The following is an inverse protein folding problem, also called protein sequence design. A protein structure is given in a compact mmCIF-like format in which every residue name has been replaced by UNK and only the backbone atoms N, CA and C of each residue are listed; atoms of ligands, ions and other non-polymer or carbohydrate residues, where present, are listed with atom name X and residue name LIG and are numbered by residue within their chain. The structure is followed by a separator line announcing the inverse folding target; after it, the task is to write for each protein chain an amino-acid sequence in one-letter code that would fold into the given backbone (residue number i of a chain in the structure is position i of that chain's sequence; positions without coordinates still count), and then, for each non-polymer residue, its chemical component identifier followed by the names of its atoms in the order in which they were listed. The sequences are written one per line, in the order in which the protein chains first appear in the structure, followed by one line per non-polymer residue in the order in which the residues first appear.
data_IF_898671277347
#
_entry.id   IF_898671277347
#
_cell.length_a   1.000
_cell.length_b   1.000
_cell.length_c   1.000
_cell.angle_alpha   90.00
_cell.angle_beta   90.00
_cell.angle_gamma   90.00
#
_symmetry.space_group_name_H-M   'P 1'
#
loop_
_entity.id
_entity.type
_entity.pdbx_description
1 polymer ?
#
# COMPACT_ATOMS: atom_id res chain seq x y z
N UNK A 1 72.72 -23.41 35.36
CA UNK A 1 72.13 -24.77 35.32
C UNK A 1 71.54 -24.91 33.87
N UNK A 2 71.95 -26.01 33.11
CA UNK A 2 71.37 -26.70 32.00
C UNK A 2 69.44 -25.92 31.49
N UNK A 3 70.34 -25.71 30.21
CA UNK A 3 69.99 -26.53 28.92
C UNK A 3 68.52 -26.95 28.25
N UNK A 4 67.93 -27.07 27.16
CA UNK A 4 68.93 -26.87 25.77
C UNK A 4 68.14 -26.68 24.36
N UNK A 5 68.95 -26.20 23.68
CA UNK A 5 68.40 -25.81 22.48
C UNK A 5 68.67 -27.14 21.79
N UNK A 6 67.35 -27.68 20.93
CA UNK A 6 67.50 -28.43 19.86
C UNK A 6 66.82 -27.94 18.48
N UNK A 7 68.26 -28.36 17.63
CA UNK A 7 68.01 -28.09 16.04
C UNK A 7 67.05 -28.95 15.64
N UNK A 8 66.48 -29.07 14.35
CA UNK A 8 66.21 -29.86 12.94
C UNK A 8 66.11 -29.15 11.69
N UNK A 9 67.42 -29.44 10.77
CA UNK A 9 67.65 -29.60 10.21
C UNK A 9 67.13 -30.75 9.26
N UNK A 10 66.41 -30.90 8.04
CA UNK A 10 66.71 -31.53 6.59
C UNK A 10 66.93 -32.82 6.57
N UNK A 11 65.90 -33.54 6.16
CA UNK A 11 66.02 -34.70 5.00
C UNK A 11 64.95 -34.57 3.88
N UNK A 12 66.05 -34.97 2.41
CA UNK A 12 64.92 -35.15 1.35
C UNK A 12 64.85 -35.94 0.67
N UNK A 13 63.76 -35.79 -0.30
CA UNK A 13 63.67 -37.17 -1.90
C UNK A 13 62.39 -38.01 -1.15
N UNK A 14 61.80 -38.50 -2.32
CA UNK A 14 61.29 -38.12 -3.08
C UNK A 14 60.14 -37.97 -3.70
N UNK A 15 58.96 -37.57 -4.75
CA UNK A 15 58.38 -37.57 -5.61
C UNK A 15 57.54 -39.18 -5.68
N UNK A 16 56.31 -39.03 -5.23
CA UNK A 16 55.77 -40.55 -6.16
C UNK A 16 54.32 -39.52 -5.88
N UNK A 17 53.80 -39.44 -7.42
CA UNK A 17 52.74 -38.97 -8.24
C UNK A 17 51.86 -39.84 -8.09
N UNK A 18 50.88 -39.70 -7.15
CA UNK A 18 49.19 -40.47 -7.05
C UNK A 18 48.67 -39.21 -8.22
N UNK A 19 48.30 -40.13 -9.48
CA UNK A 19 47.45 -39.40 -10.57
C UNK A 19 46.28 -39.89 -9.25
N UNK A 20 45.05 -39.24 -9.03
CA UNK A 20 43.94 -39.03 -8.68
C UNK A 20 43.25 -38.87 -9.57
N UNK A 21 42.55 -39.40 -10.42
CA UNK A 21 41.49 -39.29 -11.44
C UNK A 21 40.44 -38.23 -10.64
N UNK A 22 40.35 -37.28 -10.54
CA UNK A 22 38.42 -37.03 -10.14
C UNK A 22 38.09 -36.84 -11.58
N UNK A 23 37.28 -37.66 -11.39
CA UNK A 23 35.84 -37.57 -12.01
C UNK A 23 35.37 -36.84 -11.36
N UNK A 24 35.15 -35.45 -11.99
CA UNK A 24 34.40 -34.24 -11.24
C UNK A 24 33.52 -34.65 -12.21
N UNK A 25 32.59 -35.45 -12.01
CA UNK A 25 31.04 -35.89 -12.23
C UNK A 25 30.41 -34.31 -11.20
N UNK A 26 30.24 -33.64 -12.36
CA UNK A 26 29.13 -32.30 -11.74
C UNK A 26 27.75 -33.15 -11.37
N UNK A 27 27.39 -33.44 -10.15
CA UNK A 27 26.48 -34.03 -9.61
C UNK A 27 25.58 -32.43 -10.16
N UNK A 28 24.68 -32.73 -11.04
CA UNK A 28 23.74 -31.73 -11.96
C UNK A 28 22.65 -31.89 -10.52
N UNK A 29 22.62 -31.78 -9.21
CA UNK A 29 21.41 -31.90 -8.72
C UNK A 29 20.04 -31.59 -9.57
N UNK A 30 19.32 -32.49 -10.21
CA UNK A 30 18.11 -32.24 -11.05
C UNK A 30 16.96 -32.24 -9.40
N UNK A 31 16.63 -30.90 -9.45
CA UNK A 31 15.26 -30.81 -8.43
C UNK A 31 14.28 -30.66 -9.46
N UNK A 32 13.88 -31.28 -10.51
CA UNK A 32 12.93 -30.66 -11.13
C UNK A 32 11.81 -31.74 -10.25
N UNK A 33 11.96 -32.85 -9.98
CA UNK A 33 11.28 -33.70 -8.88
C UNK A 33 10.72 -33.46 -7.35
N UNK A 34 11.67 -32.07 -7.06
CA UNK A 34 11.48 -31.43 -5.62
C UNK A 34 10.29 -30.40 -6.14
N UNK A 35 8.79 -30.90 -5.09
CA UNK A 35 7.75 -29.96 -5.44
C UNK A 35 7.37 -30.17 -4.53
N UNK A 36 7.29 -28.70 -3.97
CA UNK A 36 6.68 -28.56 -2.57
C UNK A 36 5.19 -28.24 -3.19
N UNK A 37 4.50 -27.90 -2.07
CA UNK A 37 2.63 -27.98 -2.19
C UNK A 37 2.36 -26.71 -3.16
N UNK A 38 1.91 -27.23 -4.48
CA UNK A 38 1.34 -25.86 -5.25
C UNK A 38 0.82 -24.92 -4.74
N UNK A 39 0.62 -23.95 -5.34
CA UNK A 39 -0.02 -22.58 -4.80
C UNK A 39 -1.43 -22.44 -4.73
N UNK A 40 -1.99 -22.29 -3.34
CA UNK A 40 -3.66 -22.09 -3.50
C UNK A 40 -3.57 -20.88 -4.41
N UNK A 41 -4.36 -21.07 -4.99
CA UNK A 41 -5.40 -19.57 -6.38
C UNK A 41 -6.85 -19.49 -5.70
N UNK A 42 -6.45 -18.30 -5.42
CA UNK A 42 -7.75 -17.82 -5.27
C UNK A 42 -8.15 -16.92 -6.12
N UNK A 43 -8.83 -16.64 -7.66
CA UNK A 43 -8.35 -16.48 -8.50
C UNK A 43 -9.98 -15.61 -8.80
N UNK A 44 -10.13 -14.27 -9.40
CA UNK A 44 -11.09 -13.37 -9.77
C UNK A 44 -12.10 -13.53 -10.75
N UNK A 45 -13.39 -13.83 -10.71
CA UNK A 45 -14.28 -14.25 -11.37
C UNK A 45 -15.22 -13.01 -11.74
N UNK A 46 -16.17 -12.94 -12.59
CA UNK A 46 -17.28 -11.98 -13.09
C UNK A 46 -16.40 -10.50 -13.08
N UNK A 47 -17.38 -9.71 -13.88
CA UNK A 47 -17.15 -8.13 -14.14
C UNK A 47 -16.78 -7.55 -12.86
N UNK A 48 -17.31 -7.77 -11.82
CA UNK A 48 -17.08 -6.30 -10.10
C UNK A 48 -17.20 -7.41 -9.48
N UNK A 49 -16.96 -6.82 -8.06
CA UNK A 49 -16.67 -7.81 -6.96
C UNK A 49 -17.91 -8.50 -6.72
N UNK A 50 -19.01 -7.93 -6.87
CA UNK A 50 -20.42 -8.65 -6.52
C UNK A 50 -20.67 -9.60 -7.33
N UNK A 51 -19.94 -10.06 -8.92
CA UNK A 51 -19.98 -11.33 -9.17
C UNK A 51 -19.14 -11.82 -9.18
N UNK A 52 -18.15 -11.88 -7.67
CA UNK A 52 -17.14 -12.34 -7.44
C UNK A 52 -17.39 -13.53 -6.21
N UNK A 53 -17.51 -14.54 -5.61
CA UNK A 53 -17.37 -14.93 -4.56
C UNK A 53 -16.21 -14.93 -3.44
N UNK A 54 -15.06 -15.09 -4.22
CA UNK A 54 -14.00 -14.68 -3.42
C UNK A 54 -13.23 -12.81 -2.66
N UNK A 55 -14.41 -12.29 -3.35
CA UNK A 55 -14.48 -10.43 -2.98
C UNK A 55 -15.33 -10.11 -2.00
N UNK A 56 -15.07 -9.14 -1.40
CA UNK A 56 -15.65 -8.57 -0.52
C UNK A 56 -15.48 -6.75 -0.01
N UNK A 57 -16.46 -6.21 0.12
CA UNK A 57 -16.09 -4.55 -0.18
C UNK A 57 -16.28 -4.34 1.52
N UNK A 58 -16.37 -4.93 2.15
CA UNK A 58 -16.84 -4.18 3.91
C UNK A 58 -15.80 -5.24 5.07
N UNK A 59 -15.37 -4.77 5.91
CA UNK A 59 -14.92 -5.76 7.07
C UNK A 59 -15.83 -5.60 8.26
N UNK A 60 -15.74 -7.05 8.46
CA UNK A 60 -16.91 -7.60 9.57
C UNK A 60 -16.24 -8.79 10.19
N UNK A 61 -16.14 -9.15 11.36
CA UNK A 61 -15.67 -10.19 11.77
C UNK A 61 -16.55 -11.80 11.33
N UNK A 62 -17.67 -11.84 11.15
CA UNK A 62 -18.59 -12.78 10.92
C UNK A 62 -18.51 -13.10 9.21
N UNK A 63 -17.11 -12.51 8.23
CA UNK A 63 -17.39 -12.50 6.88
C UNK A 63 -16.57 -14.28 6.78
N UNK A 64 -16.80 -14.74 6.23
CA UNK A 64 -16.36 -15.78 5.82
C UNK A 64 -15.07 -16.47 4.99
N UNK A 65 -14.14 -16.93 5.43
CA UNK A 65 -13.01 -17.33 4.69
C UNK A 65 -13.61 -18.22 3.59
N UNK A 66 -12.73 -17.95 2.11
CA UNK A 66 -13.17 -18.12 0.65
C UNK A 66 -11.53 -19.41 0.39
N UNK A 67 -10.79 -19.42 0.96
CA UNK A 67 -10.11 -20.51 1.04
C UNK A 67 -9.12 -20.50 2.55
N UNK A 68 -8.47 -21.67 2.43
CA UNK A 68 -7.56 -22.45 3.28
C UNK A 68 -6.00 -22.05 2.75
N UNK A 69 -5.12 -22.20 3.49
CA UNK A 69 -3.32 -22.05 3.48
C UNK A 69 -2.57 -23.07 4.69
N UNK A 70 -2.25 -23.82 4.49
CA UNK A 70 -1.26 -24.22 5.41
C UNK A 70 -0.14 -23.14 5.29
N UNK A 71 0.38 -22.73 6.69
CA UNK A 71 2.18 -22.01 7.16
C UNK A 71 2.96 -22.72 6.13
N UNK A 72 3.22 -21.25 5.93
CA UNK A 72 4.86 -21.09 4.71
C UNK A 72 4.16 -21.58 3.44
N UNK A 73 2.60 -22.27 2.81
CA UNK A 73 2.10 -22.47 1.59
C UNK A 73 2.28 -21.02 0.95
N UNK A 74 2.59 -21.58 -0.75
CA UNK A 74 2.30 -20.02 -1.37
C UNK A 74 1.16 -19.94 -1.82
N UNK A 75 0.69 -19.12 -2.00
CA UNK A 75 -0.85 -18.26 -2.44
C UNK A 75 -1.16 -17.07 -3.15
N UNK A 76 -1.62 -16.93 -4.03
CA UNK A 76 -1.73 -16.32 -4.90
C UNK A 76 -3.56 -15.45 -4.80
N UNK A 77 -3.80 -14.09 -4.54
CA UNK A 77 -4.71 -13.07 -4.91
C UNK A 77 -4.99 -12.62 -6.38
N UNK A 78 -5.80 -12.98 -6.63
CA UNK A 78 -5.91 -11.78 -7.94
C UNK A 78 -6.85 -10.97 -7.64
N UNK A 79 -6.47 -10.02 -7.62
CA UNK A 79 -7.17 -8.07 -7.35
C UNK A 79 -7.72 -7.34 -8.50
N UNK A 80 -8.45 -6.87 -8.00
CA UNK A 80 -9.49 -6.09 -9.35
C UNK A 80 -8.54 -4.48 -8.32
N UNK A 81 -9.05 -3.64 -9.30
CA UNK A 81 -8.28 -1.75 -9.03
C UNK A 81 -9.15 -1.21 -8.09
N UNK A 82 -8.87 -0.34 -6.70
CA UNK A 82 -9.29 -0.21 -5.64
C UNK A 82 -10.65 0.21 -5.84
N UNK A 83 -10.98 0.87 -7.26
CA UNK A 83 -12.71 0.98 -7.77
C UNK A 83 -13.51 0.92 -7.71
N UNK A 84 -13.07 -0.68 -8.19
CA UNK A 84 -13.99 -1.49 -8.77
C UNK A 84 -14.63 -1.39 -10.17
N UNK A 85 -13.88 -0.50 -10.91
CA UNK A 85 -14.30 0.59 -11.97
C UNK A 85 -14.52 0.03 -13.41
N UNK A 86 -15.39 0.74 -14.06
CA UNK A 86 -15.66 0.13 -15.56
C UNK A 86 -14.26 0.88 -16.31
N UNK A 87 -13.72 1.41 -15.53
CA UNK A 87 -12.34 2.24 -16.22
C UNK A 87 -11.46 1.46 -17.47
N UNK A 88 -11.07 2.07 -18.69
CA UNK A 88 -10.87 1.31 -19.51
C UNK A 88 -9.39 2.67 -20.70
N UNK A 89 -8.93 2.28 -21.45
CA UNK A 89 -8.16 3.44 -22.20
C UNK A 89 -9.39 4.75 -22.90
N UNK A 90 -10.26 4.23 -22.70
CA UNK A 90 -10.97 4.72 -23.80
C UNK A 90 -12.16 5.92 -22.56
N UNK A 91 -11.62 5.80 -21.04
CA UNK A 91 -12.21 6.63 -20.21
C UNK A 91 -11.94 8.03 -20.43
N UNK A 92 -13.37 8.93 -19.84
CA UNK A 92 -13.11 10.38 -19.67
C UNK A 92 -13.26 10.69 -18.49
N UNK A 93 -12.99 11.99 -18.00
CA UNK A 93 -13.31 12.47 -16.92
C UNK A 93 -14.65 12.28 -16.48
N UNK A 94 -15.36 12.32 -17.18
CA UNK A 94 -17.37 12.01 -16.79
C UNK A 94 -17.38 10.74 -16.42
N UNK A 95 -16.82 9.78 -16.93
CA UNK A 95 -16.74 8.56 -16.23
C UNK A 95 -16.32 8.21 -14.99
N UNK A 96 -15.00 9.29 -14.43
CA UNK A 96 -14.62 9.02 -13.36
C UNK A 96 -15.46 9.58 -12.42
N UNK A 97 -16.65 10.88 -12.62
CA UNK A 97 -17.68 11.64 -11.92
C UNK A 97 -18.44 10.57 -11.75
N UNK A 98 -18.64 9.84 -12.51
CA UNK A 98 -19.88 8.44 -12.50
C UNK A 98 -19.30 7.35 -11.84
N UNK A 99 -18.30 7.09 -10.90
CA UNK A 99 -17.84 5.88 -10.53
C UNK A 99 -18.31 5.91 -9.29
N UNK A 100 -18.88 5.05 -8.83
CA UNK A 100 -19.81 4.29 -7.40
C UNK A 100 -18.60 4.30 -6.53
N UNK A 101 -18.51 5.13 -5.58
CA UNK A 101 -17.47 5.06 -4.55
C UNK A 101 -17.71 3.86 -3.26
N UNK A 102 -19.29 3.51 -3.39
CA UNK A 102 -19.79 2.49 -2.26
C UNK A 102 -18.76 1.31 -2.53
N UNK A 103 -18.35 0.94 -3.68
CA UNK A 103 -17.97 -0.32 -4.22
C UNK A 103 -16.51 -1.00 -3.64
N UNK A 104 -15.81 0.74 -3.55
CA UNK A 104 -14.20 0.67 -3.18
C UNK A 104 -14.19 0.31 -1.44
N UNK A 105 -13.51 -0.40 -1.56
CA UNK A 105 -12.49 -1.45 -2.30
C UNK A 105 -12.92 -2.79 -2.05
N UNK A 106 -12.79 -3.11 -3.70
CA UNK A 106 -13.20 -4.90 -4.00
C UNK A 106 -11.77 -5.45 -3.34
N UNK A 107 -11.69 -6.44 -1.98
CA UNK A 107 -10.98 -7.15 -1.66
C UNK A 107 -11.16 -8.58 -1.83
N UNK A 108 -10.23 -9.05 -2.33
CA UNK A 108 -9.61 -10.72 -2.28
C UNK A 108 -9.47 -11.57 -1.16
N UNK A 109 -10.55 -12.54 -0.88
CA UNK A 109 -10.20 -13.14 0.45
C UNK A 109 -12.06 -12.87 1.20
N UNK A 110 -11.43 -13.53 2.17
CA UNK A 110 -10.47 -13.78 3.53
C UNK A 110 -9.50 -14.79 3.28
N UNK A 111 -8.48 -15.22 3.35
CA UNK A 111 -7.86 -17.10 3.29
C UNK A 111 -7.96 -16.90 5.15
N UNK A 112 -7.98 -18.26 5.10
CA UNK A 112 -7.70 -18.76 6.53
C UNK A 112 -6.25 -19.22 6.47
N UNK A 113 -5.79 -18.90 7.30
CA UNK A 113 -4.02 -19.30 7.82
C UNK A 113 -4.17 -20.62 8.72
N UNK A 114 -4.16 -21.71 8.14
CA UNK A 114 -4.69 -23.19 8.66
C UNK A 114 -3.46 -23.10 10.28
N UNK A 115 -4.28 -23.41 11.40
CA UNK A 115 -3.72 -23.46 12.80
C UNK A 115 -3.55 -22.68 13.70
N UNK A 116 -3.81 -21.32 12.97
CA UNK A 116 -3.00 -19.42 13.48
C UNK A 116 -4.53 -19.50 14.45
N UNK A 117 -4.32 -18.81 15.43
CA UNK A 117 -5.43 -18.59 16.88
C UNK A 117 -5.31 -17.16 16.86
N UNK A 118 -6.47 -16.12 17.87
CA UNK A 118 -6.86 -15.18 18.47
C UNK A 118 -5.29 -15.07 19.34
N UNK A 119 -4.55 -13.85 19.17
CA UNK A 119 -3.49 -13.74 20.16
C UNK A 119 -2.11 -14.30 19.18
N UNK A 120 -2.20 -15.14 18.29
CA UNK A 120 -0.81 -15.10 17.46
C UNK A 120 -0.66 -13.95 16.43
N UNK A 121 0.47 -14.21 15.97
CA UNK A 121 0.95 -13.25 14.80
C UNK A 121 0.37 -13.97 13.05
N UNK A 122 0.39 -13.85 12.17
CA UNK A 122 0.87 -14.03 10.67
C UNK A 122 2.05 -13.04 10.47
N UNK A 123 3.37 -13.31 10.26
CA UNK A 123 4.15 -13.06 9.06
C UNK A 123 3.87 -13.25 7.49
N UNK A 124 3.04 -12.09 6.60
CA UNK A 124 3.15 -12.15 5.51
C UNK A 124 3.99 -11.79 4.47
N UNK A 125 5.05 -12.56 4.01
CA UNK A 125 6.29 -12.19 3.01
C UNK A 125 5.48 -12.35 1.38
N UNK A 126 5.71 -10.83 0.44
CA UNK A 126 5.34 -10.90 -0.65
C UNK A 126 6.47 -10.97 -1.43
N UNK A 127 6.10 -12.11 -2.20
CA UNK A 127 6.93 -12.55 -3.01
C UNK A 127 6.37 -12.33 -4.42
N UNK A 128 5.58 -12.15 -5.43
CA UNK A 128 5.63 -11.39 -6.41
C UNK A 128 4.66 -10.33 -7.03
N UNK A 129 4.51 -9.86 -7.67
CA UNK A 129 3.64 -8.61 -7.64
C UNK A 129 3.93 -8.84 -9.45
N UNK A 130 2.66 -9.16 -10.14
CA UNK A 130 2.17 -9.16 -11.55
C UNK A 130 1.42 -8.38 -11.75
N UNK A 131 1.38 -7.08 -12.74
CA UNK A 131 0.48 -6.04 -12.57
C UNK A 131 -0.38 -6.75 -13.71
N UNK A 132 -1.46 -6.67 -14.33
CA UNK A 132 -2.50 -6.17 -14.89
C UNK A 132 -2.02 -5.06 -16.07
N UNK A 133 -2.13 -4.98 -17.70
CA UNK A 133 -1.58 -3.78 -18.41
C UNK A 133 -1.74 -2.73 -18.78
N UNK A 134 -3.10 -2.35 -17.84
CA UNK A 134 -4.18 -1.08 -17.79
C UNK A 134 -3.66 -0.51 -16.23
N UNK A 135 -3.68 0.74 -16.11
CA UNK A 135 -4.03 1.10 -15.00
C UNK A 135 -4.33 2.86 -15.28
N UNK A 136 -4.73 2.97 -14.23
CA UNK A 136 -5.20 4.70 -13.67
C UNK A 136 -5.00 5.86 -12.33
N UNK A 137 -4.44 6.55 -12.65
CA UNK A 137 -4.94 7.95 -11.64
C UNK A 137 -5.78 8.54 -11.88
N UNK A 138 -6.88 9.01 -10.91
CA UNK A 138 -8.02 9.53 -11.03
C UNK A 138 -7.65 10.68 -10.22
N UNK A 139 -8.44 12.26 -10.30
CA UNK A 139 -8.88 13.37 -9.28
C UNK A 139 -10.33 12.81 -9.71
N UNK A 140 -10.51 12.35 -8.10
CA UNK A 140 -12.27 11.91 -7.82
C UNK A 140 -12.89 13.58 -6.91
N UNK A 141 -13.66 14.09 -7.67
CA UNK A 141 -14.68 15.21 -6.87
C UNK A 141 -14.70 14.92 -5.30
N UNK A 142 -14.32 16.04 -4.67
CA UNK A 142 -14.24 15.62 -3.24
C UNK A 142 -13.47 14.79 -2.63
N UNK A 143 -12.57 14.22 -2.86
CA UNK A 143 -11.52 13.21 -2.58
C UNK A 143 -10.05 13.91 -3.01
N UNK A 144 -9.18 13.06 -1.93
CA UNK A 144 -8.32 13.44 -2.32
C UNK A 144 -7.84 14.67 -1.32
N UNK A 145 -6.35 15.22 -1.16
CA UNK A 145 -5.81 15.76 -0.23
C UNK A 145 -5.66 17.29 -0.44
N UNK A 146 -6.09 17.52 -2.04
CA UNK A 146 -5.93 18.65 -2.45
C UNK A 146 -8.13 19.15 -2.92
N UNK A 147 -8.68 18.24 -2.51
CA UNK A 147 -9.98 18.27 -2.98
C UNK A 147 -10.70 19.57 -3.06
N UNK A 148 -10.29 21.04 -2.14
CA UNK A 148 -10.51 21.95 -2.12
C UNK A 148 -10.11 22.61 -3.56
N UNK A 149 -8.73 22.24 -4.12
CA UNK A 149 -8.60 23.39 -5.29
C UNK A 149 -8.84 22.35 -6.79
N UNK A 150 -8.36 20.87 -6.49
CA UNK A 150 -8.49 20.21 -7.63
C UNK A 150 -10.26 19.62 -7.26
N UNK A 151 -11.21 20.28 -7.65
CA UNK A 151 -12.30 20.01 -7.51
C UNK A 151 -13.51 19.25 -9.20
N UNK A 152 -12.58 19.25 -10.12
CA UNK A 152 -13.59 18.47 -11.64
C UNK A 152 -12.61 17.19 -11.73
N UNK A 153 -13.34 16.38 -12.37
CA UNK A 153 -13.00 14.64 -12.25
C UNK A 153 -11.79 15.09 -13.16
N UNK A 154 -10.65 14.13 -13.13
CA UNK A 154 -9.30 13.90 -13.71
C UNK A 154 -9.18 12.73 -14.30
N UNK A 155 -8.63 11.82 -15.29
CA UNK A 155 -7.81 10.64 -15.23
C UNK A 155 -6.71 10.68 -15.96
N UNK A 156 -5.80 9.98 -15.60
CA UNK A 156 -4.36 9.07 -16.60
C UNK A 156 -4.35 8.62 -16.80
N UNK A 157 -4.27 7.54 -18.23
CA UNK A 157 -4.27 6.11 -18.37
C UNK A 157 -2.79 5.90 -18.28
N UNK A 158 -2.44 4.95 -17.49
CA UNK A 158 -1.14 4.24 -17.85
C UNK A 158 -0.85 2.47 -18.30
N UNK A 159 -0.07 2.28 -19.35
CA UNK A 159 0.20 1.19 -19.80
C UNK A 159 1.25 0.55 -18.99
N UNK A 160 0.77 -0.91 -18.62
CA UNK A 160 1.87 -0.96 -17.51
C UNK A 160 2.43 -2.55 -18.36
N UNK A 161 3.99 -2.89 -17.74
CA UNK A 161 4.46 -3.56 -17.65
C UNK A 161 5.41 -4.02 -16.48
N UNK A 162 6.25 -4.85 -16.30
CA UNK A 162 7.22 -5.28 -15.16
C UNK A 162 7.94 -4.16 -15.35
N UNK A 163 8.49 -3.23 -16.09
CA UNK A 163 9.47 -2.37 -15.73
C UNK A 163 9.06 -1.27 -15.28
N UNK A 164 7.80 -0.80 -15.84
CA UNK A 164 7.61 0.91 -15.67
C UNK A 164 5.69 1.26 -16.23
N UNK A 165 5.12 2.17 -16.26
CA UNK A 165 3.94 2.83 -16.42
C UNK A 165 4.50 4.09 -17.31
N UNK A 166 3.60 4.08 -18.49
CA UNK A 166 3.75 4.99 -19.92
C UNK A 166 2.39 5.42 -19.60
N UNK A 167 2.39 7.11 -20.43
CA UNK A 167 0.95 7.51 -20.63
C UNK A 167 1.11 8.37 -21.86
N UNK A 168 0.03 8.22 -22.82
CA UNK A 168 -0.62 8.97 -23.78
C UNK A 168 -0.83 10.40 -23.34
N UNK A 169 -1.53 10.40 -21.84
CA UNK A 169 -1.91 11.51 -21.48
C UNK A 169 -0.81 12.52 -21.03
N UNK A 170 0.21 11.76 -20.72
CA UNK A 170 1.37 12.47 -20.12
C UNK A 170 3.23 11.86 -21.01
N UNK A 171 3.19 12.21 -22.28
CA UNK A 171 4.48 11.93 -22.81
C UNK A 171 5.77 12.45 -22.30
N UNK A 172 6.47 11.59 -22.14
CA UNK A 172 8.36 11.57 -21.48
C UNK A 172 7.95 11.16 -20.31
N UNK A 173 6.69 11.10 -19.82
CA UNK A 173 7.05 10.23 -18.38
C UNK A 173 6.97 8.91 -18.61
N UNK A 174 8.22 8.04 -17.57
CA UNK A 174 7.86 7.02 -17.05
C UNK A 174 7.91 6.49 -15.83
N UNK A 175 6.61 6.19 -14.89
CA UNK A 175 7.17 5.52 -13.67
C UNK A 175 8.13 4.18 -13.63
N UNK A 176 8.99 4.09 -12.68
CA UNK A 176 9.20 2.61 -12.80
C UNK A 176 8.12 1.68 -12.03
N UNK A 177 8.28 0.70 -11.87
CA UNK A 177 7.02 -0.21 -11.32
C UNK A 177 8.10 -0.38 -9.68
N UNK A 178 6.87 -0.31 -8.98
CA UNK A 178 7.37 -0.52 -7.17
C UNK A 178 6.56 -0.55 -6.83
N UNK A 179 5.53 -1.96 -7.07
CA UNK A 179 4.14 -2.28 -7.00
C UNK A 179 4.14 -2.75 -5.45
N UNK A 180 2.82 -2.28 -4.93
CA UNK A 180 2.59 -2.81 -3.19
C UNK A 180 1.00 -3.02 -3.22
N UNK A 181 0.48 -3.76 -1.85
CA UNK A 181 -0.62 -3.45 -1.85
C UNK A 181 -1.56 -2.46 -0.95
N UNK A 182 -1.94 -1.17 -1.58
CA UNK A 182 -2.97 -0.27 -0.80
C UNK A 182 -3.54 -0.70 0.54
N UNK A 183 -4.61 -1.98 -0.06
CA UNK A 183 -5.26 -2.40 1.22
C UNK A 183 -4.62 -3.64 1.25
N UNK A 184 -4.29 -4.07 2.14
CA UNK A 184 -4.08 -5.48 2.87
C UNK A 184 -4.15 -5.55 4.63
N UNK A 185 -4.85 -6.57 4.75
CA UNK A 185 -5.10 -6.58 6.55
C UNK A 185 -5.67 -8.26 6.78
N UNK A 186 -6.17 -7.87 8.65
CA UNK A 186 -6.59 -9.26 8.85
C UNK A 186 -7.91 -8.67 9.21
N UNK A 187 -9.25 -9.35 9.33
CA UNK A 187 -10.40 -9.48 9.43
C UNK A 187 -10.30 -9.57 11.17
N UNK A 188 -10.63 -8.36 11.71
CA UNK A 188 -11.23 -8.30 13.57
C UNK A 188 -12.18 -9.07 13.79
N UNK A 189 -12.19 -9.06 15.67
CA UNK A 189 -13.11 -9.76 15.83
C UNK A 189 -13.88 -8.86 16.95
N UNK A 190 -15.15 -8.78 17.39
CA UNK A 190 -16.15 -8.21 17.76
C UNK A 190 -15.75 -6.97 18.47
N UNK A 191 -14.51 -7.07 19.51
CA UNK A 191 -14.04 -5.97 20.67
C UNK A 191 -13.38 -4.90 19.63
N UNK A 192 -12.70 -5.29 18.78
CA UNK A 192 -12.01 -4.63 18.00
C UNK A 192 -12.70 -3.99 16.67
N UNK A 193 -13.72 -4.37 16.50
CA UNK A 193 -14.98 -3.35 16.00
C UNK A 193 -15.65 -2.69 16.51
N UNK A 194 -15.98 -3.09 17.29
CA UNK A 194 -17.00 -2.12 18.37
C UNK A 194 -16.62 -1.08 19.06
N UNK A 195 -14.83 -1.14 19.04
CA UNK A 195 -14.18 0.13 19.24
C UNK A 195 -14.19 1.21 18.12
N UNK A 196 -13.62 0.37 17.14
CA UNK A 196 -13.73 0.93 15.65
C UNK A 196 -15.10 1.86 15.34
N UNK A 197 -15.72 1.62 15.45
CA UNK A 197 -17.25 2.29 15.13
C UNK A 197 -17.42 2.94 16.39
N UNK A 198 -17.18 2.82 17.60
CA UNK A 198 -17.72 4.02 18.52
C UNK A 198 -16.37 5.10 18.44
N UNK A 199 -15.60 5.04 17.79
CA UNK A 199 -14.69 6.59 17.82
C UNK A 199 -14.68 7.12 16.49
N UNK A 200 -15.35 6.24 15.42
CA UNK A 200 -15.51 7.02 14.29
C UNK A 200 -16.98 7.90 14.13
N UNK A 201 -17.79 7.17 15.05
CA UNK A 201 -18.99 7.65 15.40
C UNK A 201 -19.13 9.22 16.20
N UNK A 202 -18.49 8.97 17.10
CA UNK A 202 -17.75 10.09 17.72
C UNK A 202 -17.58 11.06 17.11
N UNK A 203 -16.77 10.97 16.33
CA UNK A 203 -15.94 12.13 15.41
C UNK A 203 -16.87 12.47 14.09
N UNK A 204 -17.45 11.38 13.92
CA UNK A 204 -18.57 12.08 12.58
C UNK A 204 -19.84 13.03 13.23
N UNK A 205 -20.10 12.72 15.05
CA UNK A 205 -21.12 13.29 15.47
C UNK A 205 -20.21 14.87 15.88
N UNK A 206 -19.18 14.72 15.85
CA UNK A 206 -18.15 15.96 15.96
C UNK A 206 -18.06 16.89 14.70
N UNK A 207 -18.69 16.71 13.73
CA UNK A 207 -18.34 16.68 12.10
C UNK A 207 -16.86 16.48 11.42
N UNK A 208 -16.54 15.89 11.95
CA UNK A 208 -15.24 14.85 11.20
C UNK A 208 -15.65 14.49 10.14
N UNK A 209 -14.40 14.39 9.25
CA UNK A 209 -14.65 13.53 7.81
C UNK A 209 -14.52 12.36 8.38
N UNK A 210 -15.59 11.21 8.02
CA UNK A 210 -16.04 9.59 8.20
C UNK A 210 -16.64 9.11 7.69
N UNK A 211 -16.21 8.00 7.14
CA UNK A 211 -16.95 6.95 5.78
C UNK A 211 -17.41 6.57 6.64
N UNK A 212 -19.04 6.18 7.86
CA UNK A 212 -19.77 5.28 8.55
C UNK A 212 -20.07 4.27 7.64
N UNK A 213 -20.74 2.99 8.58
CA UNK A 213 -20.97 1.76 7.92
C UNK A 213 -21.91 2.26 6.65
N UNK A 214 -21.93 1.80 5.53
CA UNK A 214 -23.07 1.92 4.47
C UNK A 214 -23.29 0.56 3.40
N UNK A 215 -24.80 0.49 3.50
CA UNK A 215 -24.89 -0.60 2.89
C UNK A 215 -25.47 -0.72 1.73
N UNK A 216 -25.58 0.32 1.16
CA UNK A 216 -25.45 0.38 -0.55
C UNK A 216 -24.41 -0.10 -1.03
N UNK A 217 -24.30 -1.56 -2.11
CA UNK A 217 -23.02 -2.06 -2.43
C UNK A 217 -22.06 -2.38 -1.51
N UNK A 218 -22.86 -2.82 -0.62
CA UNK A 218 -22.06 -3.37 0.48
C UNK A 218 -21.80 -5.31 0.52
N UNK A 219 -20.46 -5.97 0.07
CA UNK A 219 -20.85 -7.03 0.35
C UNK A 219 -19.88 -7.39 1.35
N UNK A 220 -20.22 -8.72 1.88
CA UNK A 220 -21.24 -9.68 1.49
C UNK A 220 -22.74 -9.24 1.73
N UNK A 221 -23.14 -9.69 0.24
CA UNK A 221 -24.82 -8.56 0.37
C UNK A 221 -25.70 -9.21 1.51
N UNK A 222 -25.57 -10.53 2.01
CA UNK A 222 -26.96 -10.82 3.14
C UNK A 222 -25.75 -10.76 4.79
N UNK A 223 -24.82 -10.32 4.49
CA UNK A 223 -24.32 -10.10 5.47
C UNK A 223 -24.47 -7.90 6.37
N UNK A 224 -23.88 -7.16 4.77
CA UNK A 224 -23.67 -6.03 5.25
C UNK A 224 -24.61 -5.21 4.28
N UNK A 225 -25.51 -5.93 3.14
CA UNK A 225 -26.38 -5.39 2.15
C UNK A 225 -27.44 -4.77 3.14
N UNK A 226 -28.38 -3.91 2.06
CA UNK A 226 -29.56 -3.23 2.52
C UNK A 226 -30.66 -3.53 3.77
N UNK A 227 -30.37 -5.13 3.37
CA UNK A 227 -31.54 -5.78 4.14
C UNK A 227 -30.51 -7.39 4.84
N UNK A 228 -29.19 -7.01 5.12
CA UNK A 228 -28.05 -7.69 5.57
C UNK A 228 -27.95 -7.82 7.14
N UNK A 229 -27.68 -8.76 7.97
CA UNK A 229 -27.98 -8.99 8.74
C UNK A 229 -26.93 -7.79 10.44
N UNK A 230 -26.25 -7.55 9.62
CA UNK A 230 -25.22 -6.71 10.02
C UNK A 230 -24.56 -5.31 9.46
N UNK A 231 -25.81 -5.17 9.01
CA UNK A 231 -25.41 -3.68 7.67
C UNK A 231 -25.10 -2.28 8.47
N UNK A 232 -25.34 -2.57 9.96
CA UNK A 232 -24.73 -0.92 10.66
C UNK A 232 -23.92 -1.48 11.24
N UNK A 233 -22.88 -2.52 11.03
CA UNK A 233 -21.76 -2.82 11.71
C UNK A 233 -20.66 -3.08 10.63
N UNK A 234 -21.15 -3.39 9.48
CA UNK A 234 -20.01 -3.27 8.58
C UNK A 234 -19.04 -2.47 8.12
N UNK A 235 -17.92 -2.02 8.34
CA UNK A 235 -17.38 -1.01 8.48
C UNK A 235 -16.62 -0.89 7.01
N UNK A 236 -16.57 0.52 6.42
CA UNK A 236 -15.58 0.90 4.97
C UNK A 236 -14.27 0.29 5.32
N UNK A 237 -13.82 -0.40 4.30
CA UNK A 237 -12.30 0.01 3.90
C UNK A 237 -11.09 1.09 3.52
N UNK A 238 -11.76 2.44 3.41
CA UNK A 238 -11.15 3.49 2.89
C UNK A 238 -10.12 3.72 4.24
N UNK A 239 -10.32 3.70 5.76
CA UNK A 239 -9.00 4.47 6.99
C UNK A 239 -8.84 3.04 6.94
N UNK A 240 -7.22 3.22 7.58
CA UNK A 240 -6.41 2.04 7.86
C UNK A 240 -6.72 2.12 9.39
N UNK A 241 -6.82 0.70 9.98
CA UNK A 241 -7.10 0.74 11.30
C UNK A 241 -5.96 -0.39 11.66
N UNK A 242 -5.88 -0.92 13.36
CA UNK A 242 -5.12 -1.85 13.82
C UNK A 242 -4.66 -2.83 12.96
N UNK A 243 -5.90 -3.43 12.26
CA UNK A 243 -5.57 -4.20 11.58
C UNK A 243 -5.04 -4.31 10.18
N UNK A 244 -4.25 -2.88 10.04
CA UNK A 244 -3.98 -2.86 8.63
C UNK A 244 -5.16 -2.24 7.93
N UNK A 245 -5.58 -2.50 6.66
CA UNK A 245 -6.56 -2.64 5.75
C UNK A 245 -5.81 -1.48 4.74
N UNK A 246 -6.70 -0.30 4.34
CA UNK A 246 -5.78 0.46 3.38
C UNK A 246 -4.53 1.23 3.82
N UNK A 247 -3.81 0.78 4.36
CA UNK A 247 -2.17 1.58 4.54
C UNK A 247 -1.59 2.32 3.69
N UNK A 248 -1.87 1.94 2.44
CA UNK A 248 -1.05 2.89 1.18
C UNK A 248 0.22 2.78 1.63
N UNK A 249 1.21 2.23 1.84
CA UNK A 249 2.43 2.71 2.77
C UNK A 249 2.83 1.41 1.16
N UNK A 250 3.96 2.32 0.71
CA UNK A 250 5.20 2.17 -0.70
C UNK A 250 6.34 1.07 -0.28
N UNK A 251 6.71 0.91 1.09
CA UNK A 251 7.28 0.55 1.35
C UNK A 251 6.96 -1.08 1.38
N UNK A 252 5.55 -1.66 1.23
CA UNK A 252 5.47 -2.75 1.10
C UNK A 252 5.54 -3.37 0.05
N UNK A 253 6.60 -3.48 -0.65
CA UNK A 253 6.98 -4.62 -2.03
C UNK A 253 7.30 -5.55 -1.81
N UNK A 254 7.47 -6.27 -3.21
CA UNK A 254 8.46 -7.53 -3.40
C UNK A 254 9.49 -7.99 -2.08
N UNK A 255 9.55 -9.17 -1.29
CA UNK A 255 10.16 -8.86 -0.07
C UNK A 255 10.11 -8.43 1.03
N UNK A 256 9.35 -7.38 1.57
CA UNK A 256 8.51 -6.71 2.41
C UNK A 256 8.00 -8.40 3.13
N UNK A 257 8.12 -8.17 4.79
CA UNK A 257 7.08 -8.84 5.35
C UNK A 257 6.74 -8.09 6.39
N UNK A 258 5.12 -8.62 6.30
CA UNK A 258 4.40 -7.06 7.07
C UNK A 258 3.41 -8.54 8.35
N UNK A 259 3.72 -7.98 9.56
CA UNK A 259 3.39 -8.31 10.55
C UNK A 259 1.94 -8.32 11.07
N UNK A 260 1.11 -9.16 10.80
CA UNK A 260 -0.56 -8.58 11.13
C UNK A 260 -0.88 -9.78 12.78
N UNK A 261 -1.33 -9.01 13.53
CA UNK A 261 -2.27 -9.28 14.38
C UNK A 261 -3.26 -10.17 14.62
N UNK A 262 -3.68 -11.28 14.92
CA UNK A 262 -4.67 -12.65 14.62
C UNK A 262 -5.78 -12.03 15.84
N UNK A 263 -6.75 -11.62 15.20
CA UNK A 263 -7.59 -11.05 16.15
C UNK A 263 -8.98 -12.32 15.97
N UNK A 264 -9.27 -13.00 14.72
CA UNK A 264 -9.68 -14.28 15.20
C UNK A 264 -8.90 -15.30 14.59
N UNK A 265 -9.55 -16.66 15.07
CA UNK A 265 -9.14 -18.06 14.27
C UNK A 265 -8.89 -17.63 12.91
N UNK A 266 -7.49 -18.59 12.22
CA UNK A 266 -7.21 -18.27 11.20
C UNK A 266 -7.05 -16.40 10.39
N UNK A 267 -6.97 -15.74 11.44
CA UNK A 267 -6.71 -14.28 11.10
C UNK A 267 -7.45 -13.68 9.96
N UNK A 268 -8.08 -14.45 8.96
CA UNK A 268 -8.58 -14.14 7.73
C UNK A 268 -7.84 -12.82 6.92
N UNK A 269 -6.57 -13.30 6.38
CA UNK A 269 -5.64 -12.11 5.56
C UNK A 269 -6.33 -11.60 4.02
N UNK A 270 -6.74 -10.67 3.92
CA UNK A 270 -7.07 -10.22 2.48
C UNK A 270 -6.23 -9.31 2.16
N UNK A 271 -6.66 -8.86 0.93
CA UNK A 271 -5.85 -7.69 0.12
C UNK A 271 -6.75 -7.68 -1.12
N UNK A 272 -5.90 -6.03 -1.52
CA UNK A 272 -7.20 -5.75 -3.11
C UNK A 272 -5.79 -4.53 -3.27
N UNK A 273 -6.44 -3.73 -4.05
CA UNK A 273 -6.30 -2.12 -4.19
C UNK A 273 -4.37 -2.36 -4.77
N UNK A 274 -4.70 -2.84 -5.55
CA UNK A 274 -3.03 -2.90 -5.79
C UNK A 274 -2.44 -1.58 -6.52
N UNK A 275 -1.63 -1.16 -6.17
CA UNK A 275 -0.67 0.10 -6.99
C UNK A 275 0.34 -0.11 -7.34
N UNK A 276 0.38 -0.10 -8.76
CA UNK A 276 1.54 -0.25 -9.73
C UNK A 276 2.97 0.79 -9.63
N UNK A 277 2.73 2.11 -8.49
CA UNK A 277 3.48 3.34 -8.30
C UNK A 277 2.57 4.28 -7.77
N UNK A 278 3.28 4.78 -6.45
CA UNK A 278 2.74 5.63 -5.47
C UNK A 278 3.74 6.65 -4.70
N UNK A 279 3.60 7.91 -4.57
CA UNK A 279 4.22 8.66 -3.90
C UNK A 279 4.38 8.51 -2.58
N UNK A 280 4.64 9.16 -1.45
CA UNK A 280 4.40 9.14 -0.31
C UNK A 280 3.57 10.25 0.04
N UNK A 281 2.27 9.65 0.44
CA UNK A 281 1.08 10.15 1.54
C UNK A 281 -0.57 10.13 0.44
N UNK A 282 0.14 9.78 -0.93
CA UNK A 282 -0.82 9.40 -2.30
C UNK A 282 -1.81 10.95 -2.26
N UNK A 283 -1.60 11.97 -2.63
CA UNK A 283 -1.62 13.04 -2.40
C UNK A 283 -3.19 13.23 -2.92
N UNK A 284 -3.44 12.30 -4.60
CA UNK A 284 -4.49 12.79 -5.41
C UNK A 284 -5.72 12.06 -4.83
N UNK A 285 -5.34 10.99 -3.60
CA UNK A 285 -6.12 10.19 -3.01
C UNK A 285 -6.14 8.91 -4.03
N UNK A 286 -5.81 8.58 -4.91
CA UNK A 286 -5.51 7.36 -5.67
C UNK A 286 -3.62 7.50 -6.52
N UNK A 287 -3.71 6.45 -6.33
CA UNK A 287 -2.06 5.98 -6.92
C UNK A 287 -2.33 5.54 -8.33
N UNK A 288 -1.44 4.74 -9.08
CA UNK A 288 -1.18 4.08 -10.29
C UNK A 288 -1.95 2.84 -9.97
N UNK A 289 -2.91 2.85 -10.14
CA UNK A 289 -3.96 1.74 -9.63
C UNK A 289 -4.16 0.42 -10.60
N UNK A 290 -4.30 -0.70 -10.34
CA UNK A 290 -4.21 -1.93 -11.20
C UNK A 290 -4.77 -2.68 -10.55
N UNK A 291 -5.21 -3.62 -11.64
CA UNK A 291 -5.50 -4.87 -10.92
C UNK A 291 -4.30 -5.85 -10.68
N UNK A 292 -4.23 -6.94 -10.32
CA UNK A 292 -2.75 -7.78 -10.20
C UNK A 292 -3.21 -8.95 -9.78
N UNK A 293 -2.04 -9.82 -9.83
CA UNK A 293 -1.53 -11.22 -9.38
C UNK A 293 -0.42 -10.71 -8.34
N UNK A 294 -1.47 -11.02 -7.24
CA UNK A 294 -0.11 -11.35 -5.72
C UNK A 294 0.00 -12.57 -5.47
N UNK A 295 1.27 -12.80 -5.06
CA UNK A 295 1.64 -14.13 -4.43
C UNK A 295 2.78 -13.95 -3.20
N UNK A 296 1.73 -14.13 -2.26
CA UNK A 296 2.18 -14.14 -0.70
C UNK A 296 2.79 -15.88 -0.27
N UNK A 297 3.21 -15.60 1.01
CA UNK A 297 3.46 -16.46 1.68
C UNK A 297 2.96 -16.14 3.16
N UNK A 298 2.34 -16.92 4.36
CA UNK A 298 2.02 -16.45 5.33
C UNK A 298 2.99 -17.54 6.12
N UNK A 299 3.36 -17.16 7.17
CA UNK A 299 4.06 -17.65 8.78
C UNK A 299 3.39 -17.64 9.48
N UNK A 300 3.03 -18.59 10.63
CA UNK A 300 2.41 -18.63 12.40
C UNK A 300 3.28 -18.07 12.75
N UNK A 301 3.43 -17.02 14.36
CA UNK A 301 4.04 -16.06 14.96
C UNK A 301 3.27 -16.66 16.60
N UNK A 302 3.42 -17.73 17.29
CA UNK A 302 2.62 -18.16 18.69
C UNK A 302 2.75 -16.97 19.43
N UNK A 303 1.73 -16.36 19.65
CA UNK A 303 1.81 -15.38 20.62
C UNK A 303 2.12 -14.30 20.37
N UNK A 304 2.66 -14.08 19.24
CA UNK A 304 2.88 -12.72 18.13
C UNK A 304 1.81 -10.84 18.54
N UNK A 305 1.17 -11.61 18.68
CA UNK A 305 0.08 -10.39 18.70
C UNK A 305 0.44 -9.19 19.89
N UNK A 306 1.03 -9.64 20.88
CA UNK A 306 1.32 -8.75 21.83
C UNK A 306 2.38 -7.71 21.86
N UNK A 307 3.21 -8.19 20.81
CA UNK A 307 4.44 -7.05 19.86
C UNK A 307 3.69 -6.27 19.13
N UNK A 308 2.41 -6.24 18.51
CA UNK A 308 1.81 -5.97 17.50
C UNK A 308 0.64 -5.15 17.80
N UNK A 309 1.10 -3.34 18.26
CA UNK A 309 -0.07 -3.11 18.61
C UNK A 309 -0.91 -2.04 17.38
N UNK A 310 -0.04 -2.01 16.62
CA UNK A 310 -0.88 -1.86 14.85
C UNK A 310 0.28 -2.65 13.59
N UNK A 311 -0.13 -3.11 12.84
CA UNK A 311 0.87 -3.78 11.59
C UNK A 311 2.13 -3.30 11.71
N UNK A 312 3.24 -3.79 11.68
CA UNK A 312 4.68 -3.83 11.24
C UNK A 312 5.34 -4.21 10.09
N UNK A 313 5.95 -4.11 9.59
CA UNK A 313 6.89 -4.46 8.37
C UNK A 313 8.18 -4.27 8.49
N UNK A 314 8.83 -5.14 7.82
CA UNK A 314 10.24 -5.45 7.78
C UNK A 314 10.63 -5.68 6.51
N UNK A 315 11.98 -5.28 6.52
CA UNK A 315 12.06 -5.20 4.62
C UNK A 315 13.69 -4.84 4.62
N UNK A 316 14.38 -5.04 3.58
CA UNK A 316 16.29 -4.55 3.39
C UNK A 316 16.46 -3.91 2.10
N UNK A 317 16.87 -4.54 1.02
CA UNK A 317 17.47 -3.68 0.05
C UNK A 317 16.25 -2.80 -0.91
N UNK A 318 14.94 -3.99 -0.84
CA UNK A 318 14.00 -2.94 -1.80
C UNK A 318 13.74 -1.50 -1.09
N UNK A 319 14.20 -0.90 -0.08
CA UNK A 319 13.73 0.21 0.34
C UNK A 319 14.80 1.40 -0.72
N UNK A 320 16.01 0.62 -1.14
CA UNK A 320 17.08 1.53 -1.81
C UNK A 320 16.67 1.23 -3.11
N UNK A 321 15.74 0.45 -3.48
CA UNK A 321 14.95 0.35 -4.71
C UNK A 321 13.95 2.06 -5.14
N UNK A 322 13.45 2.05 -3.81
CA UNK A 322 12.24 2.64 -4.04
C UNK A 322 13.04 4.41 -4.30
N UNK A 323 14.14 4.04 -3.47
CA UNK A 323 14.94 5.57 -3.28
C UNK A 323 15.52 6.07 -4.81
N UNK A 324 15.07 7.68 -5.16
CA UNK A 324 15.40 8.32 -6.56
C UNK A 324 16.54 8.29 -6.52
N UNK A 325 17.21 8.04 -8.02
CA UNK A 325 18.95 7.49 -8.22
C UNK A 325 19.25 9.74 -8.47
N UNK A 326 18.26 10.40 -8.60
CA UNK A 326 18.28 11.87 -8.78
C UNK A 326 16.85 12.84 -8.14
N UNK A 327 16.65 13.40 -7.24
CA UNK A 327 15.80 14.34 -6.92
C UNK A 327 15.73 16.06 -7.29
N UNK A 328 14.57 16.03 -7.03
CA UNK A 328 14.00 17.71 -7.01
C UNK A 328 13.50 17.91 -6.07
N UNK A 329 13.70 18.74 -4.71
CA UNK A 329 12.88 19.06 -3.53
C UNK A 329 12.01 20.25 -3.27
N UNK A 330 11.05 20.84 -3.04
CA UNK A 330 10.54 21.45 -2.37
C UNK A 330 10.19 21.43 -0.56
N UNK A 331 9.85 22.41 0.15
CA UNK A 331 9.57 22.17 1.06
C UNK A 331 7.99 23.06 1.47
N UNK A 332 7.83 22.59 2.24
CA UNK A 332 6.09 23.20 2.82
C UNK A 332 6.67 23.48 4.36
N UNK A 333 5.85 24.77 4.49
CA UNK A 333 5.42 25.40 5.84
C UNK A 333 4.13 25.72 6.48
N UNK A 334 3.73 25.26 8.15
CA UNK A 334 2.94 25.45 7.94
C UNK A 334 2.20 27.16 8.40
N UNK A 335 2.07 27.45 6.86
CA UNK A 335 1.88 28.98 6.57
C UNK A 335 -0.07 28.98 6.16
N UNK A 336 -0.76 30.06 6.49
CA UNK A 336 -1.87 30.00 5.50
C UNK A 336 -1.99 31.49 4.83
N UNK A 337 -3.08 31.39 4.12
CA UNK A 337 -3.56 33.22 3.88
C UNK A 337 -3.98 33.44 5.01
N UNK A 338 -4.31 34.75 5.13
CA UNK A 338 -5.24 35.13 6.38
C UNK A 338 -6.91 35.13 6.14
N UNK A 339 -7.36 35.03 6.77
CA UNK A 339 -8.75 34.53 6.16
C UNK A 339 -9.30 33.08 6.01
N UNK A 340 -8.10 31.98 5.54
CA UNK A 340 -8.63 31.10 4.87
C UNK A 340 -8.66 29.89 6.16
N UNK A 341 -9.64 28.94 6.06
CA UNK A 341 -9.49 28.09 6.80
C UNK A 341 -9.29 26.27 6.34
N UNK A 342 -8.26 25.74 6.69
CA UNK A 342 -8.28 24.47 5.88
C UNK A 342 -9.23 23.14 6.04
N UNK A 343 -9.43 22.81 4.79
CA UNK A 343 -10.40 22.27 5.14
C UNK A 343 -11.02 21.23 6.10
N UNK A 344 -9.27 20.55 6.76
CA UNK A 344 -9.59 19.45 7.55
C UNK A 344 -9.43 20.20 8.81
N UNK A 345 -9.47 21.91 9.30
CA UNK A 345 -9.33 22.19 10.65
C UNK A 345 -11.33 22.78 10.55
N UNK A 346 -12.11 22.61 9.81
CA UNK A 346 -13.63 23.37 9.38
C UNK A 346 -14.24 22.54 11.10
N UNK A 347 -14.27 21.30 11.09
CA UNK A 347 -15.40 21.08 12.23
C UNK A 347 -14.49 21.40 13.55
N UNK A 348 -13.56 21.60 13.70
CA UNK A 348 -13.00 22.54 15.33
C UNK A 348 -13.10 24.02 15.11
N UNK A 349 -14.17 24.43 14.37
CA UNK A 349 -14.71 25.39 14.38
C UNK A 349 -14.14 26.78 13.97
N UNK A 350 -12.99 26.69 13.66
CA UNK A 350 -12.13 27.67 12.47
C UNK A 350 -12.10 28.82 13.11
N UNK A 351 -12.89 29.76 14.17
CA UNK A 351 -13.05 30.87 14.24
C UNK A 351 -11.42 32.05 14.83
N UNK A 352 -11.06 31.22 15.60
CA UNK A 352 -9.68 30.78 16.16
C UNK A 352 -8.35 30.69 15.14
N UNK A 353 -8.91 30.19 13.93
CA UNK A 353 -7.57 29.88 13.05
C UNK A 353 -8.06 30.80 11.84
N UNK A 354 -8.95 31.38 11.13
CA UNK A 354 -9.02 32.04 10.39
C UNK A 354 -8.56 33.47 10.20
N UNK A 355 -7.99 34.19 11.35
CA UNK A 355 -7.21 35.32 11.66
C UNK A 355 -5.75 35.04 11.17
N UNK A 356 -5.11 34.19 11.78
CA UNK A 356 -3.85 33.62 11.71
C UNK A 356 -3.04 33.40 10.27
N UNK A 357 -1.89 33.64 10.39
CA UNK A 357 -0.94 33.15 8.81
C UNK A 357 -0.35 32.10 9.04
N UNK A 358 -0.23 31.73 10.70
CA UNK A 358 0.79 30.71 10.63
C UNK A 358 0.07 29.62 11.87
N UNK A 359 0.37 28.83 11.47
CA UNK A 359 0.04 27.31 12.34
C UNK A 359 0.85 26.93 13.39
N UNK A 360 0.96 26.62 14.68
CA UNK A 360 1.45 26.27 15.28
C UNK A 360 1.21 24.59 15.17
N UNK A 361 3.09 23.81 14.96
CA UNK A 361 2.87 22.50 14.74
C UNK A 361 2.18 21.66 13.74
N UNK A 362 1.58 22.54 12.48
CA UNK A 362 0.30 21.75 12.05
C UNK A 362 0.84 20.64 10.65
N UNK A 363 1.63 19.90 10.94
CA UNK A 363 2.37 18.67 10.09
C UNK A 363 1.42 18.74 8.67
N UNK A 364 -0.07 18.66 8.92
CA UNK A 364 -0.67 18.50 7.37
C UNK A 364 -0.76 19.79 6.63
N UNK A 365 -0.77 21.08 7.22
CA UNK A 365 -0.79 22.29 6.12
C UNK A 365 0.73 22.07 6.00
N UNK A 366 1.60 22.12 6.78
CA UNK A 366 3.00 21.86 6.16
C UNK A 366 3.15 21.20 4.96
N UNK A 367 2.71 19.73 4.58
CA UNK A 367 2.50 18.11 3.55
C UNK A 367 1.88 19.33 2.58
N UNK A 368 0.51 20.06 2.88
CA UNK A 368 -0.40 20.40 1.76
C UNK A 368 0.60 21.64 1.02
N UNK A 369 1.28 22.36 1.71
CA UNK A 369 2.13 23.43 0.86
C UNK A 369 3.38 22.94 0.23
N UNK A 370 3.76 22.01 0.58
CA UNK A 370 4.84 20.95 -0.18
C UNK A 370 4.32 20.40 -1.21
N UNK A 371 3.05 19.80 -1.08
CA UNK A 371 2.26 19.41 -2.24
C UNK A 371 2.05 20.57 -3.17
N UNK A 372 1.63 21.44 -2.92
CA UNK A 372 1.56 22.75 -3.89
C UNK A 372 3.04 23.42 -4.65
N UNK A 373 3.25 23.21 -3.58
CA UNK A 373 4.49 24.13 -4.18
C UNK A 373 5.41 22.87 -5.32
N UNK A 374 5.40 21.73 -5.20
CA UNK A 374 5.47 20.63 -5.86
C UNK A 374 5.02 20.72 -7.27
N UNK A 375 3.27 20.86 -7.32
CA UNK A 375 2.83 21.48 -8.64
C UNK A 375 3.36 22.32 -9.37
N UNK A 376 3.42 23.51 -8.48
CA UNK A 376 4.10 25.29 -8.91
C UNK A 376 5.15 24.56 -9.60
N UNK A 377 6.09 23.61 -9.43
CA UNK A 377 7.54 23.50 -9.72
C UNK A 377 7.40 23.34 -10.93
N UNK A 378 6.55 21.37 -11.49
CA UNK A 378 6.24 20.92 -12.48
C UNK A 378 5.40 21.89 -13.34
N UNK A 379 4.33 22.97 -13.50
CA UNK A 379 4.04 23.23 -13.89
C UNK A 379 5.14 24.54 -14.54
N UNK A 380 5.65 25.41 -13.63
CA UNK A 380 6.82 26.15 -13.85
C UNK A 380 8.12 25.74 -15.02
N UNK A 381 8.55 24.20 -14.50
CA UNK A 381 9.60 24.01 -15.04
C UNK A 381 9.47 22.97 -16.07
N UNK A 382 8.33 22.20 -15.99
CA UNK A 382 8.19 20.83 -17.05
C UNK A 382 7.42 20.91 -17.93
N UNK A 383 6.52 22.17 -17.56
CA UNK A 383 5.22 22.48 -18.98
C UNK A 383 4.07 21.84 -18.57
N UNK A 384 3.69 20.65 -17.49
CA UNK A 384 2.53 20.07 -17.26
C UNK A 384 1.15 21.25 -16.73
N UNK A 385 0.22 20.72 -16.85
CA UNK A 385 -0.92 21.31 -16.71
C UNK A 385 -0.96 21.05 -15.05
N UNK A 386 -1.67 21.81 -14.34
CA UNK A 386 -2.01 21.50 -12.93
C UNK A 386 -2.35 20.10 -12.83
N UNK A 387 -2.97 19.47 -13.10
CA UNK A 387 -3.38 18.23 -13.12
C UNK A 387 -2.84 17.25 -12.86
N UNK A 388 -2.16 16.98 -14.47
CA UNK A 388 -0.84 16.45 -14.84
C UNK A 388 0.41 16.19 -13.58
N UNK A 389 0.40 17.94 -13.09
CA UNK A 389 1.32 18.38 -12.24
C UNK A 389 1.01 17.21 -10.75
N UNK A 390 -0.53 17.43 -10.14
CA UNK A 390 -1.13 16.66 -9.36
C UNK A 390 -0.39 15.58 -9.47
N UNK A 391 -1.46 14.49 -10.15
CA UNK A 391 -1.19 13.71 -10.75
C UNK A 391 0.24 12.47 -10.43
N UNK A 392 1.56 13.68 -11.34
CA UNK A 392 2.46 13.21 -11.15
C UNK A 392 3.44 13.25 -9.67
N UNK A 393 2.67 14.29 -8.44
CA UNK A 393 2.67 14.38 -7.70
C UNK A 393 2.64 13.37 -6.81
N UNK A 394 1.21 12.77 -7.15
CA UNK A 394 0.92 11.77 -6.52
C UNK A 394 1.69 9.76 -6.82
N UNK A 395 1.95 9.90 -8.01
CA UNK A 395 2.87 8.83 -8.15
C UNK A 395 4.08 8.56 -8.38
N UNK A 396 4.97 10.03 -8.24
CA UNK A 396 6.48 9.95 -7.86
C UNK A 396 7.13 10.98 -6.80
N UNK A 397 6.06 11.29 -6.08
CA UNK A 397 6.92 12.22 -4.91
C UNK A 397 6.41 12.14 -3.81
N UNK A 398 7.78 12.25 -2.97
CA UNK A 398 7.52 11.65 -1.46
C UNK A 398 7.61 13.00 -0.43
N UNK A 399 6.24 12.65 -0.13
CA UNK A 399 6.10 13.90 1.21
C UNK A 399 6.95 13.10 2.53
N UNK A 400 7.79 13.81 3.04
CA UNK A 400 9.06 13.76 3.83
C UNK A 400 8.87 14.61 5.14
N UNK A 401 8.78 14.15 5.96
CA UNK A 401 8.98 15.30 7.58
C UNK A 401 10.31 14.97 7.48
N UNK A 402 10.55 16.86 7.46
CA UNK A 402 11.98 17.18 7.62
C UNK A 402 11.88 17.65 9.40
N UNK A 403 11.20 18.04 9.96
CA UNK A 403 11.16 17.77 11.21
C UNK A 403 10.12 18.56 11.86
N UNK A 404 9.39 17.91 13.22
CA UNK A 404 8.74 18.29 14.03
C UNK A 404 8.91 18.91 15.85
N UNK A 405 9.65 19.76 15.56
CA UNK A 405 10.15 20.54 16.95
C UNK A 405 11.07 21.59 17.11
N UNK A 406 10.66 22.26 15.61
CA UNK A 406 11.11 24.09 15.98
C UNK A 406 10.05 24.61 15.74
N UNK A 407 9.24 25.10 16.71
CA UNK A 407 8.31 25.46 17.10
C UNK A 407 8.37 27.36 16.79
N UNK A 408 7.19 28.13 15.65
CA UNK A 408 6.01 26.96 15.75
C UNK A 408 5.82 26.47 14.15
N UNK A 409 7.10 26.27 13.34
CA UNK A 409 7.11 26.08 12.04
C UNK A 409 7.58 24.76 12.19
N UNK A 410 6.64 23.67 11.94
CA UNK A 410 7.44 22.20 11.22
C UNK A 410 7.38 22.54 9.78
N UNK A 411 8.18 20.98 9.55
CA UNK A 411 8.83 21.05 7.81
C UNK A 411 8.21 19.50 7.46
N UNK A 412 7.87 19.63 6.26
CA UNK A 412 7.63 18.90 5.20
C UNK A 412 8.40 19.11 4.02
N UNK A 413 9.01 18.24 3.66
CA UNK A 413 9.26 18.25 2.06
C UNK A 413 9.14 17.03 0.93
N UNK A 414 8.65 17.74 -0.30
CA UNK A 414 8.19 17.02 -1.47
C UNK A 414 9.62 16.36 -2.09
N UNK A 415 9.76 15.50 -2.08
CA UNK A 415 11.00 14.92 -3.26
C UNK A 415 10.18 14.44 -4.37
N UNK A 416 10.89 15.14 -5.30
CA UNK A 416 10.31 14.36 -6.63
C UNK A 416 11.23 13.23 -7.10
N UNK A 417 11.09 11.87 -7.62
CA UNK A 417 11.68 11.40 -8.30
C UNK A 417 12.13 11.44 -9.62
N UNK A 418 13.41 12.39 -10.18
CA UNK A 418 13.16 12.65 -11.51
C UNK A 418 13.87 11.42 -12.36
N UNK A 419 14.02 10.16 -11.97
CA UNK A 419 13.78 9.13 -12.90
C UNK A 419 13.10 9.16 -13.65
N UNK A 420 11.93 9.84 -13.76
CA UNK A 420 10.42 9.80 -14.83
C UNK A 420 10.38 10.53 -15.61
N UNK A 421 11.12 11.11 -15.75
CA UNK A 421 11.31 11.91 -16.88
C UNK A 421 12.70 11.19 -17.77
N UNK A 422 12.08 10.58 -18.84
CA UNK A 422 12.66 10.84 -20.54
C UNK A 422 12.96 11.68 -21.50
N UNK A 423 13.40 12.40 -20.90
CA UNK A 423 14.27 14.06 -21.45
C UNK A 423 15.58 13.20 -22.61
#
# INVERSE_FOLDING_TARGET
MRHQLKSKLIWALPVAALFVIFCAGAALADTSSVKGPAPVVIAKSGEHCKDDPNCFNRIHYAVKPVAHVQPDQLFILETRDGLDSDLNFQSTPEDVAAVDLNRCHPLTGPVYVDGAKRGDSIDVTVVDIAPDDFGTTTIVPGFGFLRDVFRDPYIVHWNLNRLEARSKDMPGISVPMNAFMGTVGVLPDKPELDKWLKREKELADAGGAVLTPQPVEALPADLCGVDGTNKDECVRTVPPRENGGNLDTKETVVGTTIHFPCYIDGCGLFAGDVHFAMGGGEVAGTAIEMGARVTLRAKVTRGGAAALPTVQFEGGAELKKLAPSSFYAVSGLPIKQKGDVPVFETYLGGKKIAPLANMSEDLTLAARNATLNMIDYLVKTKGLTREQAYVLTSVAADLNVAQVVDFPNVGVTAILNRDVFKD
#
